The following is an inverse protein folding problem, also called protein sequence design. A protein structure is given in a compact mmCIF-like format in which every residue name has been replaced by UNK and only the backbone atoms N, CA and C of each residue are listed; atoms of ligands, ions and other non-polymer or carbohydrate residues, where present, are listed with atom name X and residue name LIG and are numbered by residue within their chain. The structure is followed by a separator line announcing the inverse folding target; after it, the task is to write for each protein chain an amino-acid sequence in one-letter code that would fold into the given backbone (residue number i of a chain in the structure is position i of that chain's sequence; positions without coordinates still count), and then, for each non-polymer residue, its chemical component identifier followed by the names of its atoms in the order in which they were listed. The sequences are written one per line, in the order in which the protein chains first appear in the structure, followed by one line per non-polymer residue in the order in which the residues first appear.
data_IF_275665754654
#
_entry.id   IF_275665754654
#
_cell.length_a   1.000
_cell.length_b   1.000
_cell.length_c   1.000
_cell.angle_alpha   90.00
_cell.angle_beta   90.00
_cell.angle_gamma   90.00
#
_symmetry.space_group_name_H-M   'P 1'
#
loop_
_entity.id
_entity.type
_entity.pdbx_description
1 polymer ?
#
# COMPACT_ATOMS: atom_id res chain seq x y z
N UNK A 1 2.05 19.70 -5.59
CA UNK A 1 1.94 20.65 -6.78
C UNK A 1 2.66 19.92 -7.63
N UNK A 2 3.91 19.42 -8.26
CA UNK A 2 3.84 18.44 -9.48
C UNK A 2 3.02 17.91 -10.56
N UNK A 3 2.49 17.32 -9.84
CA UNK A 3 0.94 16.12 -10.19
C UNK A 3 0.09 17.28 -10.51
N UNK A 4 -0.40 18.08 -10.06
CA UNK A 4 -1.54 18.98 -10.61
C UNK A 4 -0.52 19.74 -11.57
N UNK A 5 0.49 19.90 -11.69
CA UNK A 5 1.57 21.10 -12.92
C UNK A 5 1.05 20.16 -14.33
N UNK A 6 1.51 18.85 -14.39
CA UNK A 6 1.53 17.77 -15.35
C UNK A 6 -0.05 17.70 -15.86
N UNK A 7 -1.12 17.59 -14.44
CA UNK A 7 -2.01 17.82 -15.40
C UNK A 7 -2.86 18.58 -15.87
N UNK A 8 -2.39 20.18 -15.43
CA UNK A 8 -2.87 21.21 -16.23
C UNK A 8 -2.05 21.14 -17.80
N UNK A 9 -0.85 21.57 -17.91
CA UNK A 9 -0.22 20.84 -18.82
C UNK A 9 -0.59 19.95 -19.96
N UNK A 10 -0.99 19.13 -19.84
CA UNK A 10 -1.68 17.76 -20.55
C UNK A 10 -3.00 18.28 -20.97
N UNK A 11 -4.04 18.95 -19.83
CA UNK A 11 -5.18 19.33 -20.49
C UNK A 11 -4.88 20.52 -21.31
N UNK A 12 -4.38 21.47 -21.24
CA UNK A 12 -3.63 22.77 -22.23
C UNK A 12 -3.21 21.99 -23.59
N UNK A 13 -2.82 21.02 -23.70
CA UNK A 13 -1.95 20.24 -24.90
C UNK A 13 -3.24 20.04 -26.16
N UNK A 14 -4.97 19.66 -24.75
CA UNK A 14 -6.11 19.41 -25.86
C UNK A 14 -6.71 20.37 -26.32
N UNK A 15 -6.72 19.87 -27.32
CA UNK A 15 -7.90 20.54 -28.63
C UNK A 15 -9.36 20.71 -27.76
N UNK A 16 -10.13 21.86 -28.10
CA UNK A 16 -11.53 21.98 -28.29
C UNK A 16 -11.99 22.68 -26.65
N UNK A 17 -13.04 23.02 -26.40
CA UNK A 17 -13.75 24.01 -25.77
C UNK A 17 -12.99 23.50 -24.22
N UNK A 18 -12.65 24.35 -23.23
CA UNK A 18 -12.42 24.11 -22.15
C UNK A 18 -13.79 24.35 -21.65
N UNK A 19 -14.14 23.40 -20.27
CA UNK A 19 -15.32 23.58 -19.57
C UNK A 19 -14.35 23.97 -18.20
N UNK A 20 -15.33 24.62 -17.53
CA UNK A 20 -14.63 25.42 -15.68
C UNK A 20 -16.09 24.98 -14.86
N UNK A 21 -15.75 23.93 -14.22
CA UNK A 21 -17.07 23.85 -13.04
C UNK A 21 -16.21 24.60 -11.51
N UNK A 22 -17.04 25.65 -10.93
CA UNK A 22 -16.30 26.27 -9.48
C UNK A 22 -17.37 25.03 -8.93
N UNK A 23 -17.16 24.56 -7.57
CA UNK A 23 -17.96 24.03 -6.75
C UNK A 23 -18.47 24.83 -5.72
N UNK A 24 -19.49 24.35 -5.56
CA UNK A 24 -20.92 24.77 -4.56
C UNK A 24 -20.40 24.65 -2.76
N UNK A 25 -20.07 25.34 -2.26
CA UNK A 25 -19.08 25.26 -1.13
C UNK A 25 -20.40 25.44 0.34
N UNK A 26 -21.03 24.73 1.61
CA UNK A 26 -21.44 25.29 2.16
C UNK A 26 -20.98 25.18 3.37
N UNK A 27 -20.89 25.62 4.39
CA UNK A 27 -19.90 26.49 5.69
C UNK A 27 -18.62 26.21 5.76
N UNK A 28 -17.54 26.43 6.78
CA UNK A 28 -16.75 27.01 6.89
C UNK A 28 -15.55 26.06 7.29
N UNK A 29 -14.45 25.74 6.69
CA UNK A 29 -13.90 24.35 6.73
C UNK A 29 -12.45 25.16 5.93
N UNK A 30 -10.75 24.58 6.41
CA UNK A 30 -9.82 24.44 5.85
C UNK A 30 -10.18 23.73 4.32
N UNK A 31 -9.23 24.53 3.50
CA UNK A 31 -9.19 24.21 1.86
C UNK A 31 -8.61 22.57 1.60
N UNK A 32 -7.83 22.45 2.83
CA UNK A 32 -6.93 20.91 2.43
C UNK A 32 -7.76 20.21 2.91
N UNK A 33 -9.25 20.34 3.54
CA UNK A 33 -10.21 19.36 3.56
C UNK A 33 -11.06 18.79 2.54
N UNK A 34 -11.10 19.57 1.08
CA UNK A 34 -11.68 20.01 0.23
C UNK A 34 -11.58 18.14 -0.70
N UNK A 35 -12.68 17.57 -0.51
CA UNK A 35 -12.52 16.10 -1.50
C UNK A 35 -12.54 16.07 -2.88
N UNK A 36 -12.64 17.18 -3.71
CA UNK A 36 -12.28 17.68 -4.53
C UNK A 36 -11.55 19.04 -4.91
N UNK A 37 -11.13 19.13 -6.37
CA UNK A 37 -10.60 20.75 -6.36
C UNK A 37 -11.80 21.36 -6.56
N UNK A 38 -11.69 22.99 -5.99
CA UNK A 38 -12.96 23.95 -5.78
C UNK A 38 -13.49 24.37 -7.27
N UNK A 39 -12.75 23.98 -8.42
CA UNK A 39 -12.46 24.33 -9.83
C UNK A 39 -12.58 23.26 -10.92
N UNK A 40 -13.02 22.77 -11.17
CA UNK A 40 -13.01 21.36 -12.30
C UNK A 40 -12.53 22.29 -13.31
N UNK A 41 -11.34 22.07 -14.15
CA UNK A 41 -11.53 22.02 -15.32
C UNK A 41 -11.21 20.95 -16.33
N UNK A 42 -11.96 20.38 -16.92
CA UNK A 42 -12.45 19.68 -18.03
C UNK A 42 -12.21 20.42 -19.79
N UNK A 43 -12.16 19.19 -20.45
CA UNK A 43 -11.97 18.79 -21.86
C UNK A 43 -12.32 17.63 -22.59
N UNK A 44 -12.65 17.38 -23.38
CA UNK A 44 -12.90 16.67 -24.28
C UNK A 44 -11.75 15.87 -24.24
N UNK A 45 -11.54 14.62 -24.03
CA UNK A 45 -10.36 13.92 -24.34
C UNK A 45 -9.54 14.13 -22.94
N UNK A 46 -10.14 14.50 -21.78
CA UNK A 46 -9.18 15.02 -20.81
C UNK A 46 -9.36 13.45 -20.23
N UNK A 47 -7.92 12.84 -19.52
CA UNK A 47 -7.77 11.84 -18.43
C UNK A 47 -8.24 12.45 -16.96
N UNK A 48 -9.01 11.11 -16.65
CA UNK A 48 -9.72 11.74 -15.22
C UNK A 48 -9.43 10.43 -14.30
N UNK A 49 -9.99 10.74 -13.08
CA UNK A 49 -10.21 9.74 -11.75
C UNK A 49 -11.24 9.72 -11.40
N UNK A 50 -12.00 9.11 -10.62
CA UNK A 50 -13.51 9.27 -10.24
C UNK A 50 -12.82 9.37 -8.85
N UNK A 51 -13.85 9.92 -7.61
CA UNK A 51 -13.44 10.59 -5.91
C UNK A 51 -14.23 9.73 -4.78
N UNK A 52 -15.81 9.41 -6.00
CA UNK A 52 -16.64 8.67 -4.92
C UNK A 52 -17.17 7.33 -5.54
N UNK A 53 -17.71 6.51 -5.02
CA UNK A 53 -18.07 5.20 -5.34
C UNK A 53 -19.84 5.57 -5.95
N UNK A 54 -19.48 5.33 -6.70
CA UNK A 54 -20.91 5.39 -8.03
C UNK A 54 -22.22 4.29 -7.10
N UNK A 55 -23.62 4.98 -6.71
CA UNK A 55 -24.61 4.13 -6.43
C UNK A 55 -24.84 3.07 -7.43
N UNK A 56 -24.95 2.88 -9.00
CA UNK A 56 -25.25 1.83 -9.27
C UNK A 56 -24.15 1.13 -9.80
N UNK A 57 -22.58 1.63 -9.39
CA UNK A 57 -21.87 0.23 -9.16
C UNK A 57 -20.93 0.77 -10.80
N UNK A 58 -21.35 1.30 -11.59
CA UNK A 58 -20.47 1.81 -12.70
C UNK A 58 -19.26 1.77 -12.44
N UNK A 59 -18.92 2.72 -11.32
CA UNK A 59 -17.09 3.34 -10.61
C UNK A 59 -17.16 2.80 -9.57
N UNK A 60 -16.05 2.82 -8.71
CA UNK A 60 -15.51 2.94 -7.43
C UNK A 60 -14.63 4.03 -7.26
N UNK A 61 -14.10 4.54 -6.20
CA UNK A 61 -13.29 5.75 -6.51
C UNK A 61 -11.74 5.21 -6.85
N UNK A 62 -11.51 6.25 -7.70
CA UNK A 62 -10.27 6.22 -8.41
C UNK A 62 -10.33 5.29 -9.61
N UNK A 63 -11.60 4.91 -9.95
CA UNK A 63 -12.01 4.55 -11.51
C UNK A 63 -11.06 5.29 -12.40
N UNK A 64 -10.71 4.60 -13.53
CA UNK A 64 -10.13 6.09 -14.48
C UNK A 64 -10.74 6.07 -15.96
N UNK A 65 -11.30 7.44 -16.45
CA UNK A 65 -11.44 7.24 -17.68
C UNK A 65 -11.18 8.48 -18.41
N UNK A 66 -11.85 8.58 -19.61
CA UNK A 66 -11.43 9.45 -20.54
C UNK A 66 -13.20 10.62 -20.81
N UNK A 67 -12.69 11.67 -20.68
CA UNK A 67 -14.15 12.34 -21.15
C UNK A 67 -14.30 12.26 -22.30
N UNK A 68 -15.88 11.94 -22.58
CA UNK A 68 -16.16 12.09 -24.35
C UNK A 68 -17.29 12.83 -24.25
N UNK A 69 -17.46 13.93 -23.59
CA UNK A 69 -18.13 15.14 -23.66
C UNK A 69 -18.80 16.07 -22.37
N UNK A 70 -19.05 17.42 -22.81
CA UNK A 70 -20.44 17.33 -22.08
C UNK A 70 -21.54 17.99 -22.52
N UNK A 71 -22.93 17.62 -21.94
CA UNK A 71 -24.04 17.72 -23.00
C UNK A 71 -24.52 18.91 -21.75
N UNK A 72 -25.06 20.12 -21.74
CA UNK A 72 -26.57 20.87 -20.67
C UNK A 72 -27.89 19.63 -20.57
N UNK A 73 -28.23 19.66 -19.29
CA UNK A 73 -29.54 18.79 -19.22
C UNK A 73 -30.56 19.89 -18.76
N UNK A 74 -31.41 20.09 -20.17
CA UNK A 74 -32.13 21.31 -19.63
C UNK A 74 -33.06 20.53 -18.51
N UNK A 75 -33.66 19.07 -17.88
CA UNK A 75 -34.41 18.71 -17.09
C UNK A 75 -33.66 19.08 -15.36
N UNK A 76 -32.45 18.97 -15.81
CA UNK A 76 -31.45 19.39 -14.57
C UNK A 76 -31.04 20.28 -13.86
N UNK A 77 -31.22 21.46 -15.38
CA UNK A 77 -30.48 22.62 -15.15
C UNK A 77 -29.12 22.44 -14.98
N UNK A 78 -28.40 21.46 -15.37
CA UNK A 78 -26.96 20.97 -15.08
C UNK A 78 -26.40 20.64 -16.14
N UNK A 79 -24.91 20.40 -16.33
CA UNK A 79 -24.30 19.91 -17.26
C UNK A 79 -23.93 18.49 -16.46
N UNK A 80 -23.33 17.60 -17.74
CA UNK A 80 -23.68 16.38 -17.95
C UNK A 80 -22.36 15.95 -17.99
N UNK A 81 -21.22 15.34 -17.55
CA UNK A 81 -20.20 14.69 -18.03
C UNK A 81 -19.92 13.66 -18.37
N UNK A 82 -19.88 13.23 -20.09
CA UNK A 82 -19.46 11.95 -20.62
C UNK A 82 -18.73 11.22 -20.28
N UNK A 83 -18.41 10.08 -19.57
CA UNK A 83 -16.85 9.90 -19.38
C UNK A 83 -16.75 8.17 -20.11
N UNK A 84 -16.22 7.50 -20.51
CA UNK A 84 -15.85 6.38 -20.92
C UNK A 84 -15.01 5.85 -19.93
N UNK A 85 -15.25 5.13 -18.97
CA UNK A 85 -14.27 4.44 -18.13
C UNK A 85 -13.51 3.31 -18.67
N UNK A 86 -12.04 2.53 -18.12
CA UNK A 86 -11.37 1.99 -18.78
C UNK A 86 -11.93 0.66 -18.94
N UNK A 87 -12.94 0.01 -18.27
CA UNK A 87 -13.39 -1.13 -18.67
C UNK A 87 -14.64 -0.85 -19.91
N UNK A 88 -14.51 -0.16 -20.19
CA UNK A 88 -15.12 0.09 -21.65
C UNK A 88 -16.85 1.26 -21.45
N UNK A 89 -17.20 0.83 -20.24
CA UNK A 89 -18.27 1.38 -20.45
C UNK A 89 -18.82 3.36 -20.40
N UNK A 90 -19.52 3.48 -20.92
CA UNK A 90 -19.36 5.05 -21.33
C UNK A 90 -20.88 5.46 -20.04
N UNK A 91 -20.40 6.05 -19.31
CA UNK A 91 -21.19 6.64 -18.08
C UNK A 91 -21.14 8.42 -18.32
N UNK A 92 -22.62 8.96 -17.30
CA UNK A 92 -23.14 10.35 -17.18
C UNK A 92 -22.58 10.61 -15.87
N UNK A 93 -21.84 11.44 -15.57
CA UNK A 93 -21.71 11.94 -14.48
C UNK A 93 -22.22 13.12 -14.02
N UNK A 94 -22.84 12.99 -12.48
CA UNK A 94 -22.80 14.50 -11.99
C UNK A 94 -22.61 14.82 -11.18
N UNK A 95 -22.93 16.27 -10.12
CA UNK A 95 -22.04 16.72 -9.16
C UNK A 95 -22.72 15.95 -8.29
N UNK A 96 -21.73 15.68 -7.11
CA UNK A 96 -21.81 14.90 -5.70
C UNK A 96 -21.23 15.59 -4.64
N UNK A 97 -22.38 15.51 -3.53
CA UNK A 97 -22.49 16.32 -2.43
C UNK A 97 -21.45 15.50 -0.88
N UNK A 98 -20.35 15.92 -0.74
CA UNK A 98 -19.47 15.35 0.19
C UNK A 98 -19.63 15.68 1.50
N UNK A 99 -21.08 15.72 2.77
CA UNK A 99 -20.85 16.12 3.75
C UNK A 99 -19.47 16.25 4.26
N UNK A 100 -19.19 17.17 5.46
CA UNK A 100 -17.85 17.35 5.93
C UNK A 100 -18.05 17.37 7.50
N UNK A 101 -17.17 16.60 8.03
CA UNK A 101 -17.87 16.16 9.81
C UNK A 101 -16.41 16.97 10.65
N UNK A 102 -16.86 17.44 11.78
CA UNK A 102 -16.03 17.64 12.43
C UNK A 102 -15.84 16.91 13.64
N UNK A 103 -14.82 15.77 14.31
CA UNK A 103 -14.64 15.28 15.28
C UNK A 103 -14.37 16.30 16.45
N UNK A 104 -15.29 15.70 17.95
CA UNK A 104 -15.36 16.49 19.05
C UNK A 104 -15.38 15.58 19.89
N UNK A 105 -14.60 15.18 20.73
CA UNK A 105 -13.78 14.75 21.88
C UNK A 105 -15.11 15.11 22.92
N UNK A 106 -16.04 14.16 23.51
CA UNK A 106 -17.32 14.91 24.54
C UNK A 106 -16.40 14.10 25.58
N UNK A 107 -15.45 14.72 26.55
CA UNK A 107 -15.31 14.31 27.70
C UNK A 107 -16.30 13.56 28.75
N UNK A 108 -17.56 14.35 29.03
CA UNK A 108 -18.44 14.19 30.07
C UNK A 108 -18.93 12.48 29.38
N UNK A 109 -19.29 12.39 28.29
CA UNK A 109 -19.91 11.01 27.52
C UNK A 109 -18.75 10.16 27.19
N UNK A 110 -17.10 10.39 27.36
CA UNK A 110 -15.79 9.82 27.21
C UNK A 110 -16.56 9.17 25.95
N UNK A 111 -16.81 9.94 24.61
CA UNK A 111 -17.43 9.69 23.53
C UNK A 111 -16.74 10.63 22.13
N UNK A 112 -16.88 10.36 20.98
CA UNK A 112 -16.02 11.20 19.87
C UNK A 112 -17.56 11.43 19.26
N UNK A 113 -18.04 12.51 19.69
CA UNK A 113 -18.92 13.25 18.47
C UNK A 113 -18.64 13.76 16.83
N UNK A 114 -19.72 13.43 16.12
CA UNK A 114 -19.95 13.98 14.70
C UNK A 114 -20.56 14.71 14.24
N UNK A 115 -20.18 16.28 14.23
CA UNK A 115 -20.89 17.07 14.15
C UNK A 115 -20.60 17.80 12.25
N UNK A 116 -21.80 17.59 11.13
CA UNK A 116 -21.66 18.21 10.36
C UNK A 116 -21.38 19.65 10.27
N UNK A 117 -19.79 19.66 9.57
CA UNK A 117 -19.62 21.11 9.93
C UNK A 117 -20.03 22.26 8.30
N UNK A 118 -20.19 21.34 6.92
CA UNK A 118 -20.87 22.07 6.09
C UNK A 118 -21.00 20.41 4.85
N UNK A 119 -20.99 21.08 3.58
CA UNK A 119 -20.84 20.31 1.87
C UNK A 119 -19.92 21.15 1.27
N UNK A 120 -19.75 20.22 0.65
CA UNK A 120 -18.99 19.91 -0.88
C UNK A 120 -19.48 19.52 -1.89
N UNK A 121 -20.09 19.93 -2.81
CA UNK A 121 -20.54 19.81 -3.76
C UNK A 121 -19.94 20.05 -5.27
N UNK A 122 -19.41 18.78 -6.23
CA UNK A 122 -18.72 19.23 -7.10
C UNK A 122 -19.02 17.97 -8.35
N UNK A 123 -18.67 17.56 -9.30
CA UNK A 123 -18.15 16.59 -9.99
C UNK A 123 -17.36 15.40 -9.51
N UNK A 124 -17.41 14.43 -9.47
CA UNK A 124 -16.45 13.32 -8.34
C UNK A 124 -15.43 12.81 -9.07
N UNK A 125 -14.65 14.40 -9.94
CA UNK A 125 -13.86 13.32 -10.34
C UNK A 125 -12.25 14.64 -10.63
N UNK A 126 -11.02 14.01 -11.31
CA UNK A 126 -10.09 14.90 -11.33
C UNK A 126 -9.38 14.99 -11.98
N UNK A 127 -8.18 15.31 -12.78
CA UNK A 127 -7.26 15.13 -13.73
C UNK A 127 -6.55 14.17 -13.51
N UNK A 128 -5.84 13.25 -14.37
CA UNK A 128 -5.21 12.24 -13.73
C UNK A 128 -4.41 11.60 -14.53
N UNK A 129 -3.86 12.55 -15.42
CA UNK A 129 -2.21 12.21 -16.23
C UNK A 129 -1.32 11.94 -15.31
N UNK A 130 -1.64 12.57 -13.81
CA UNK A 130 -0.33 12.62 -13.00
C UNK A 130 -1.37 12.68 -11.27
N UNK A 131 -1.15 11.50 -10.59
CA UNK A 131 -1.39 10.98 -9.36
C UNK A 131 -0.31 10.82 -7.93
N UNK A 132 -0.06 11.43 -7.10
CA UNK A 132 0.74 11.03 -6.16
C UNK A 132 0.61 10.00 -6.03
N UNK A 133 1.82 9.38 -5.23
CA UNK A 133 1.96 7.60 -5.12
C UNK A 133 0.76 7.52 -3.59
N UNK A 134 0.86 8.47 -2.61
CA UNK A 134 -0.27 7.97 -1.84
C UNK A 134 -1.60 7.81 -2.52
N UNK A 135 -2.00 8.70 -3.80
CA UNK A 135 -3.07 8.64 -4.02
C UNK A 135 -3.35 7.78 -5.05
N UNK A 136 -2.39 6.98 -5.79
CA UNK A 136 -2.54 5.44 -6.62
C UNK A 136 -2.26 4.28 -5.32
N UNK A 137 -2.48 4.27 -3.95
CA UNK A 137 -2.44 3.48 -3.21
C UNK A 137 -3.84 2.22 -3.39
N UNK A 138 -3.49 1.19 -3.31
CA UNK A 138 -4.64 0.59 -3.38
C UNK A 138 -5.14 0.29 -5.18
N UNK A 139 -4.78 0.69 -5.96
CA UNK A 139 -4.88 0.85 -7.40
C UNK A 139 -4.06 -0.31 -8.49
N UNK A 140 -4.52 -0.47 -9.28
CA UNK A 140 -3.50 -1.06 -10.66
C UNK A 140 -3.94 -0.65 -11.26
N UNK A 141 -2.91 -0.55 -12.03
CA UNK A 141 -2.62 -0.10 -13.47
C UNK A 141 -1.48 -0.51 -14.59
N UNK A 142 -2.00 -0.75 -15.67
CA UNK A 142 -1.59 -1.39 -16.93
C UNK A 142 0.26 -0.35 -17.27
N UNK A 143 0.02 0.30 -16.99
CA UNK A 143 1.32 1.46 -17.68
C UNK A 143 1.51 2.44 -16.30
N UNK A 144 2.79 2.71 -16.19
CA UNK A 144 3.03 3.90 -15.29
C UNK A 144 4.64 4.33 -15.14
N UNK A 145 3.96 5.91 -15.21
CA UNK A 145 5.09 6.70 -14.96
C UNK A 145 5.78 7.01 -14.07
N UNK A 146 7.07 6.55 -13.14
CA UNK A 146 7.06 6.54 -11.42
C UNK A 146 8.15 7.98 -11.42
N UNK A 147 7.95 8.88 -10.57
CA UNK A 147 8.47 9.69 -10.66
C UNK A 147 8.91 10.16 -9.23
N UNK A 148 9.62 9.76 -8.76
CA UNK A 148 10.16 9.84 -6.70
C UNK A 148 10.51 10.85 -6.80
N UNK A 149 11.04 12.04 -7.53
CA UNK A 149 11.17 13.61 -7.08
C UNK A 149 12.94 13.26 -6.81
N UNK A 150 12.81 14.13 -5.73
CA UNK A 150 14.31 14.20 -4.76
C UNK A 150 14.44 12.44 -4.06
N UNK A 151 13.29 11.89 -4.00
CA UNK A 151 13.68 10.26 -3.01
C UNK A 151 12.48 10.24 -2.19
N UNK A 152 12.30 8.89 -2.12
CA UNK A 152 11.16 8.65 -1.37
C UNK A 152 11.36 9.13 0.08
N UNK A 153 10.35 9.57 0.86
CA UNK A 153 10.30 10.65 2.18
C UNK A 153 9.50 9.56 3.18
N UNK A 154 8.68 8.72 3.03
CA UNK A 154 7.92 7.97 3.77
C UNK A 154 8.43 6.25 3.36
N UNK A 155 8.47 5.35 4.64
CA UNK A 155 8.75 4.10 4.79
C UNK A 155 7.74 3.38 3.97
N UNK A 156 8.20 2.53 2.81
CA UNK A 156 7.09 1.52 1.37
C UNK A 156 6.73 2.19 0.50
N UNK A 157 7.15 3.78 0.48
CA UNK A 157 6.45 4.74 -0.75
C UNK A 157 6.49 4.14 -1.66
N UNK A 158 8.38 3.65 -2.67
CA UNK A 158 8.79 2.92 -3.28
C UNK A 158 7.99 1.76 -3.50
N UNK A 159 7.76 1.06 -2.55
CA UNK A 159 7.04 -0.37 -2.68
C UNK A 159 5.92 -0.33 -2.94
N UNK A 160 5.22 0.60 -2.83
CA UNK A 160 4.01 0.91 -3.27
C UNK A 160 3.64 2.00 -4.34
N UNK A 161 4.57 2.74 -5.06
CA UNK A 161 4.77 2.61 -6.37
C UNK A 161 5.16 1.67 -7.47
N UNK A 162 5.69 0.86 -6.83
CA UNK A 162 6.20 -0.18 -7.78
C UNK A 162 5.08 -0.81 -8.49
N UNK A 163 4.47 -1.57 -7.31
CA UNK A 163 3.69 -2.70 -6.57
C UNK A 163 2.34 -2.22 -7.73
N UNK A 164 2.10 -1.09 -8.19
CA UNK A 164 0.78 -0.66 -8.85
C UNK A 164 0.71 -1.15 -10.38
N UNK A 165 1.96 -1.19 -10.93
CA UNK A 165 1.92 -2.14 -12.02
C UNK A 165 1.52 -3.40 -11.95
N UNK A 166 0.98 -4.08 -12.91
CA UNK A 166 0.85 -4.94 -13.84
C UNK A 166 1.71 -6.36 -13.85
N UNK A 167 2.43 -5.36 -14.81
CA UNK A 167 3.88 -5.85 -15.53
C UNK A 167 5.06 -5.17 -15.23
N UNK A 168 6.21 -5.46 -15.35
CA UNK A 168 7.02 -4.88 -15.21
C UNK A 168 8.09 -4.28 -16.54
N UNK A 169 7.26 -4.40 -17.75
CA UNK A 169 7.01 -3.90 -19.01
C UNK A 169 6.16 -2.53 -18.93
N UNK A 170 5.49 -2.54 -18.15
CA UNK A 170 4.50 -1.66 -17.95
C UNK A 170 4.84 -0.05 -16.85
N UNK A 171 6.31 -0.40 -16.50
CA UNK A 171 7.03 0.29 -15.62
C UNK A 171 8.11 1.10 -16.39
N UNK A 172 7.72 2.93 -16.01
CA UNK A 172 8.84 3.64 -16.52
C UNK A 172 9.44 4.40 -15.24
N UNK A 173 10.94 4.72 -15.36
CA UNK A 173 11.40 5.40 -14.35
C UNK A 173 12.31 6.69 -14.75
N UNK A 174 11.24 7.77 -14.32
CA UNK A 174 11.85 9.19 -14.89
C UNK A 174 13.51 9.38 -14.46
N UNK A 175 13.72 8.97 -13.47
CA UNK A 175 15.18 8.85 -12.55
C UNK A 175 15.19 7.11 -11.98
N UNK A 176 16.51 6.40 -12.05
CA UNK A 176 17.09 5.50 -11.09
C UNK A 176 16.76 5.59 -9.87
N UNK A 177 16.05 4.67 -9.21
CA UNK A 177 15.73 4.65 -7.78
C UNK A 177 17.57 3.88 -7.22
N UNK A 178 17.72 4.90 -6.13
CA UNK A 178 18.82 4.95 -5.32
C UNK A 178 18.45 3.96 -4.05
N UNK A 179 19.58 3.05 -3.75
CA UNK A 179 18.81 2.16 -2.49
C UNK A 179 18.45 2.67 -0.88
N UNK A 180 18.88 3.91 -1.03
CA UNK A 180 18.68 5.16 -0.10
C UNK A 180 17.32 4.99 0.21
N UNK A 181 16.60 5.10 -1.03
CA UNK A 181 15.06 5.50 -1.36
C UNK A 181 14.31 3.90 -0.43
N UNK A 182 14.80 3.26 -0.77
CA UNK A 182 14.36 1.98 -0.30
C UNK A 182 14.27 1.56 1.40
N UNK A 183 13.37 1.74 2.09
CA UNK A 183 13.51 1.84 3.59
C UNK A 183 12.29 1.45 3.82
N UNK A 184 12.20 0.54 4.91
CA UNK A 184 11.19 0.23 5.69
C UNK A 184 10.97 0.52 7.23
N UNK A 185 10.07 0.71 7.98
CA UNK A 185 9.67 0.94 9.54
C UNK A 185 9.78 0.03 9.66
N UNK A 186 11.39 0.10 10.84
CA UNK A 186 11.61 -1.36 11.79
C UNK A 186 10.56 -1.63 12.54
N UNK A 187 9.69 -0.85 13.01
CA UNK A 187 8.50 -1.44 14.18
C UNK A 187 7.33 -2.32 13.05
N UNK A 188 6.98 -2.65 11.47
CA UNK A 188 6.71 -3.37 10.68
C UNK A 188 7.69 -4.74 10.59
N UNK A 189 8.75 -4.24 10.51
CA UNK A 189 9.90 -5.31 10.70
C UNK A 189 9.94 -6.29 11.78
N UNK A 190 9.79 -5.75 13.09
CA UNK A 190 9.81 -6.16 14.70
C UNK A 190 8.59 -7.11 14.43
N UNK A 191 7.24 -6.50 14.20
CA UNK A 191 6.00 -6.91 14.43
C UNK A 191 5.96 -8.18 13.54
N UNK A 192 6.29 -8.14 11.49
CA UNK A 192 6.37 -9.13 10.99
C UNK A 192 7.06 -10.75 11.82
N UNK A 193 8.22 -10.01 12.11
CA UNK A 193 9.38 -11.36 12.78
C UNK A 193 8.53 -12.39 13.84
N UNK A 194 8.14 -10.72 14.44
CA UNK A 194 7.65 -11.80 16.33
C UNK A 194 6.19 -12.59 15.32
N UNK A 195 5.33 -12.41 14.34
CA UNK A 195 4.19 -12.66 14.41
C UNK A 195 4.62 -14.23 13.55
N UNK A 196 5.73 -13.75 12.54
CA UNK A 196 6.24 -14.89 12.08
C UNK A 196 6.46 -16.26 13.09
N UNK A 197 7.11 -15.90 14.30
CA UNK A 197 7.83 -16.75 15.47
C UNK A 197 6.15 -16.87 16.15
N UNK A 198 5.29 -16.32 16.61
CA UNK A 198 4.20 -16.58 17.03
C UNK A 198 3.31 -18.02 16.46
N UNK A 199 3.25 -17.87 14.78
CA UNK A 199 3.01 -18.63 14.17
C UNK A 199 3.35 -19.95 13.96
N UNK A 200 4.89 -19.86 14.02
CA UNK A 200 5.58 -21.24 13.70
C UNK A 200 5.42 -22.26 15.54
N UNK A 201 5.32 -20.96 16.45
CA UNK A 201 5.35 -21.78 17.70
C UNK A 201 3.84 -22.41 18.04
N UNK A 202 2.92 -22.05 17.20
CA UNK A 202 1.38 -22.66 17.14
C UNK A 202 1.31 -23.95 16.20
N UNK A 203 2.26 -24.17 15.25
CA UNK A 203 2.35 -25.14 14.26
C UNK A 203 3.18 -26.43 15.09
N UNK A 204 4.32 -26.13 15.71
CA UNK A 204 5.18 -26.85 16.36
C UNK A 204 5.61 -26.25 17.82
N UNK A 205 5.22 -26.20 18.92
CA UNK A 205 5.62 -25.94 20.09
C UNK A 205 7.48 -26.42 20.31
N UNK A 206 7.75 -25.22 21.53
CA UNK A 206 9.00 -25.40 21.09
C UNK A 206 9.59 -26.64 21.75
N UNK A 207 8.52 -27.24 22.76
CA UNK A 207 9.02 -28.71 23.32
C UNK A 207 9.48 -29.40 22.15
N UNK A 208 8.25 -29.58 20.89
CA UNK A 208 8.53 -30.32 20.13
C UNK A 208 9.23 -30.26 19.29
N UNK A 209 9.86 -29.15 18.72
CA UNK A 209 11.13 -29.02 18.45
C UNK A 209 12.11 -29.38 19.00
N UNK A 210 12.44 -28.85 20.02
CA UNK A 210 13.36 -29.85 20.76
C UNK A 210 13.37 -31.56 20.73
N UNK A 211 12.65 -31.64 20.82
CA UNK A 211 12.30 -33.35 20.62
C UNK A 211 12.40 -33.49 19.50
N UNK A 212 12.05 -32.75 18.43
CA UNK A 212 12.31 -33.58 17.09
C UNK A 212 13.82 -32.63 16.39
N UNK A 213 14.53 -32.47 17.03
CA UNK A 213 16.18 -32.15 17.04
C UNK A 213 16.78 -32.94 17.78
N UNK A 214 16.37 -33.84 19.14
CA UNK A 214 16.96 -34.50 20.06
C UNK A 214 16.98 -35.89 19.01
N UNK A 215 15.42 -36.23 18.49
CA UNK A 215 15.67 -37.45 17.44
C UNK A 215 16.82 -37.29 16.57
N UNK A 216 16.34 -36.66 15.84
CA UNK A 216 17.90 -36.05 14.95
C UNK A 216 19.05 -36.49 14.97
N UNK A 217 19.34 -35.46 16.46
CA UNK A 217 20.96 -35.84 17.02
C UNK A 217 20.84 -37.50 17.17
N UNK A 218 20.17 -38.24 17.96
CA UNK A 218 20.34 -39.66 18.49
C UNK A 218 20.54 -40.80 16.94
N UNK A 219 19.87 -40.04 16.01
CA UNK A 219 19.59 -40.66 14.59
C UNK A 219 20.90 -40.39 13.31
N UNK A 220 21.90 -39.47 13.98
CA UNK A 220 22.86 -39.13 13.35
C UNK A 220 22.25 -38.74 12.22
N UNK A 221 21.22 -37.86 12.12
CA UNK A 221 20.62 -37.01 11.10
C UNK A 221 20.77 -36.34 10.77
N UNK A 222 20.99 -35.64 9.69
CA UNK A 222 20.84 -33.94 9.38
C UNK A 222 19.44 -33.39 9.22
N UNK A 223 19.51 -31.51 9.64
CA UNK A 223 18.89 -31.18 9.65
C UNK A 223 18.24 -30.03 8.77
N UNK A 224 17.60 -29.79 7.50
CA UNK A 224 17.33 -28.98 6.88
C UNK A 224 16.19 -27.56 7.66
N UNK A 225 16.90 -26.57 8.23
CA UNK A 225 15.93 -25.46 8.46
C UNK A 225 15.77 -24.62 8.11
N UNK A 226 14.52 -24.07 8.18
CA UNK A 226 14.07 -22.51 7.89
C UNK A 226 14.23 -21.37 9.23
N UNK A 227 15.67 -20.58 9.05
CA UNK A 227 15.30 -19.58 9.98
C UNK A 227 15.22 -18.03 9.85
N UNK A 228 14.68 -17.89 10.65
CA UNK A 228 14.20 -16.14 10.65
C UNK A 228 15.09 -15.31 11.49
N UNK A 229 16.19 -14.48 11.01
CA UNK A 229 16.56 -13.59 12.23
C UNK A 229 16.24 -12.30 12.13
N UNK A 230 15.93 -11.21 13.33
CA UNK A 230 15.29 -10.45 13.57
C UNK A 230 15.14 -9.39 12.74
N UNK A 231 16.39 -9.14 11.77
CA UNK A 231 15.54 -8.57 10.65
C UNK A 231 15.03 -8.74 9.32
N UNK A 232 14.16 -9.79 9.56
CA UNK A 232 13.49 -10.61 8.41
C UNK A 232 14.43 -10.83 7.62
N UNK A 233 15.79 -11.50 7.80
CA UNK A 233 16.32 -11.88 6.61
C UNK A 233 16.13 -13.28 7.20
N UNK A 234 15.75 -14.24 6.29
CA UNK A 234 15.11 -15.97 6.21
C UNK A 234 16.28 -16.46 5.73
N UNK A 235 16.85 -17.85 5.83
CA UNK A 235 18.07 -18.12 5.50
C UNK A 235 17.39 -20.06 5.05
N UNK A 236 17.09 -20.81 4.49
CA UNK A 236 16.97 -22.10 4.97
C UNK A 236 19.03 -22.51 5.02
N UNK A 237 18.85 -24.00 5.45
CA UNK A 237 20.20 -24.49 5.72
C UNK A 237 20.42 -25.66 6.77
N UNK A 238 21.29 -26.32 6.00
CA UNK A 238 21.54 -27.83 6.30
C UNK A 238 22.15 -27.85 7.63
N UNK A 239 22.20 -28.46 8.98
CA UNK A 239 22.97 -28.11 10.25
C UNK A 239 22.69 -29.88 10.57
N UNK A 240 23.98 -30.09 10.84
CA UNK A 240 24.26 -31.46 11.55
C UNK A 240 24.26 -31.34 12.75
N UNK A 241 23.31 -31.60 13.89
CA UNK A 241 22.87 -31.28 15.31
C UNK A 241 23.51 -31.74 16.28
N UNK A 242 24.35 -31.29 17.00
CA UNK A 242 25.05 -31.74 18.16
C UNK A 242 24.01 -31.88 19.45
N UNK A 243 24.16 -30.71 19.60
CA UNK A 243 23.40 -30.95 21.19
C UNK A 243 22.10 -29.62 21.18
N UNK A 244 20.96 -29.69 22.25
CA UNK A 244 20.21 -28.79 22.32
C UNK A 244 20.52 -27.81 23.96
N UNK A 245 21.07 -26.64 24.03
CA UNK A 245 21.47 -25.99 25.09
C UNK A 245 20.57 -25.12 25.37
N UNK A 246 20.89 -24.43 26.68
CA UNK A 246 20.67 -23.34 27.53
C UNK A 246 20.70 -22.27 26.94
N UNK A 247 20.95 -21.18 26.59
CA UNK A 247 21.69 -20.24 26.47
C UNK A 247 21.40 -18.37 27.01
N UNK A 248 22.29 -17.79 27.20
CA UNK A 248 21.77 -16.41 27.93
C UNK A 248 22.58 -15.69 27.11
N UNK A 249 21.87 -14.49 26.48
CA UNK A 249 22.68 -13.33 25.30
C UNK A 249 22.33 -11.78 25.70
N UNK A 250 22.35 -11.18 26.16
CA UNK A 250 22.54 -9.58 26.60
C UNK A 250 20.98 -10.03 27.82
N UNK A 251 21.28 -10.32 28.73
CA UNK A 251 20.81 -10.44 29.73
C UNK A 251 19.06 -11.78 29.11
N UNK A 252 18.83 -12.02 28.42
CA UNK A 252 17.81 -12.80 27.09
C UNK A 252 18.17 -14.47 27.63
N UNK A 253 17.43 -14.99 28.40
CA UNK A 253 17.56 -17.00 28.20
C UNK A 253 16.57 -17.18 26.75
N UNK A 254 17.17 -18.48 26.10
CA UNK A 254 16.82 -19.20 24.89
C UNK A 254 17.51 -20.28 25.59
N UNK A 255 16.51 -21.66 23.89
CA UNK A 255 16.55 -22.77 24.11
C UNK A 255 17.68 -22.30 22.71
N UNK A 256 18.57 -23.04 22.68
CA UNK A 256 19.39 -22.64 21.08
C UNK A 256 19.97 -24.25 20.74
N UNK A 257 20.26 -24.70 19.69
CA UNK A 257 20.43 -25.72 18.52
C UNK A 257 22.39 -25.48 18.33
N UNK A 258 22.94 -25.87 18.93
CA UNK A 258 24.59 -25.99 18.30
C UNK A 258 24.79 -27.26 17.52
N UNK A 259 24.90 -26.86 16.35
CA UNK A 259 25.88 -27.95 15.74
C UNK A 259 26.62 -27.12 14.31
N UNK A 260 26.95 -28.46 13.23
CA UNK A 260 27.71 -27.96 12.33
C UNK A 260 27.01 -27.26 11.05
N UNK A 261 27.40 -26.05 10.67
CA UNK A 261 26.43 -25.26 9.33
C UNK A 261 27.12 -25.95 8.06
N UNK A 262 26.79 -26.18 7.20
CA UNK A 262 27.30 -26.40 6.01
C UNK A 262 26.94 -25.34 5.28
N UNK A 263 25.90 -24.70 5.14
CA UNK A 263 26.24 -23.04 4.31
C UNK A 263 27.65 -22.29 4.69
N UNK A 264 27.61 -22.44 6.33
CA UNK A 264 28.58 -21.51 6.77
C UNK A 264 30.07 -22.50 6.85
N UNK A 265 30.43 -23.78 6.63
CA UNK A 265 31.22 -24.79 6.74
C UNK A 265 31.81 -24.27 8.38
N UNK A 266 31.21 -24.31 9.66
CA UNK A 266 31.60 -23.66 11.15
C UNK A 266 30.35 -24.20 11.98
N UNK A 267 31.19 -24.45 13.09
CA UNK A 267 30.24 -25.14 14.36
C UNK A 267 29.34 -23.48 14.25
N UNK A 268 27.79 -23.64 14.66
CA UNK A 268 27.24 -22.46 14.82
C UNK A 268 25.86 -22.61 15.78
N UNK A 269 25.31 -21.64 16.21
CA UNK A 269 24.12 -21.58 17.88
C UNK A 269 22.98 -21.37 16.85
N UNK A 270 21.57 -22.04 16.94
CA UNK A 270 20.72 -21.49 16.27
C UNK A 270 19.60 -21.34 17.24
N UNK A 271 18.94 -19.94 17.95
CA UNK A 271 17.98 -20.14 19.05
C UNK A 271 17.01 -20.75 17.88
N UNK A 272 16.33 -21.76 18.79
CA UNK A 272 15.06 -22.68 18.18
C UNK A 272 13.73 -21.97 18.41
N UNK A 273 13.58 -20.92 18.87
CA UNK A 273 12.55 -20.36 18.83
C UNK A 273 12.64 -19.34 17.63
N UNK A 274 12.90 -19.42 16.85
CA UNK A 274 13.58 -18.65 15.40
C UNK A 274 13.50 -19.75 14.06
N UNK A 275 14.08 -20.87 14.53
CA UNK A 275 13.32 -22.12 13.55
C UNK A 275 11.99 -22.15 12.88
N UNK A 276 12.12 -21.71 11.99
CA UNK A 276 10.29 -21.63 11.76
C UNK A 276 9.53 -22.49 10.80
N UNK A 277 10.66 -23.61 10.14
CA UNK A 277 10.28 -25.07 10.05
C UNK A 277 11.69 -25.51 10.28
N UNK A 278 11.41 -27.05 10.06
CA UNK A 278 12.63 -27.69 10.05
C UNK A 278 12.33 -29.10 9.40
N UNK A 279 13.04 -30.15 9.28
CA UNK A 279 12.89 -31.28 8.23
C UNK A 279 13.83 -31.97 8.13
N UNK A 280 14.22 -33.54 8.40
CA UNK A 280 15.39 -34.35 8.56
C UNK A 280 15.51 -34.65 7.32
N UNK A 281 16.89 -34.11 6.55
CA UNK A 281 17.20 -34.75 5.46
C UNK A 281 18.57 -35.81 5.05
N UNK A 282 18.80 -36.40 4.38
CA UNK A 282 19.57 -37.46 4.38
C UNK A 282 21.36 -37.21 4.46
#
# INVERSE_FOLDING_TARGET
EKARRINRENLEKLRGKLYEFPAYIDGEFDRGSYPADPVLHIKKGAQIMMLNNDRDRYWVNGTMGIVRGVRYSRRLEAHKIIVELHNGYEVEVLPYTWEIFKYRFDRDMGKITTETIGSFTQYPMKLAWAVTIHKSQGKTFDNVIIDIGRGAFSAGQVYVALSRCTSFEGISLVKPIKKKNIFVDYRCVKFLTSYQYMLSEKRMPMEEKIRFIEKAIKQGKNLEIEYLKPGDERSVRVVTPEKVVKERYRGVEFMALKGYCHLRKQNRTFRIDRILRMRVVE
#
